data_IF_427053277636
#
_entry.id   IF_427053277636
#
_cell.length_a   1.000
_cell.length_b   1.000
_cell.length_c   1.000
_cell.angle_alpha   90.00
_cell.angle_beta   90.00
_cell.angle_gamma   90.00
#
_symmetry.space_group_name_H-M   'P 1'
#
loop_
_entity.id
_entity.type
_entity.pdbx_description
1 polymer ?
#
# COMPACT_ATOMS: atom_id res chain seq x y z
N UNK A 1 27.26 13.88 -29.58
CA UNK A 1 26.75 12.58 -29.37
C UNK A 1 26.10 12.17 -28.17
N UNK A 2 24.67 12.10 -28.29
CA UNK A 2 23.87 11.91 -27.33
C UNK A 2 23.27 10.59 -27.27
N UNK A 3 22.85 10.08 -25.96
CA UNK A 3 22.12 9.15 -25.29
C UNK A 3 22.81 7.61 -24.94
N UNK A 4 22.49 7.39 -23.86
CA UNK A 4 21.73 5.89 -23.97
C UNK A 4 21.09 6.52 -22.29
N UNK A 5 20.21 6.73 -22.06
CA UNK A 5 19.77 6.59 -20.83
C UNK A 5 18.50 5.56 -20.47
N UNK A 6 18.46 4.55 -21.18
CA UNK A 6 18.25 3.14 -21.56
C UNK A 6 18.76 1.46 -20.28
N UNK A 7 18.31 1.62 -19.31
CA UNK A 7 17.73 0.23 -18.38
C UNK A 7 17.02 0.71 -17.29
N UNK A 8 15.70 1.34 -17.71
CA UNK A 8 14.93 1.24 -16.47
C UNK A 8 14.69 -0.12 -15.47
N UNK A 9 15.53 -0.42 -14.88
CA UNK A 9 14.96 -1.27 -13.67
C UNK A 9 13.58 -1.13 -13.78
N UNK A 10 12.48 -2.24 -13.88
CA UNK A 10 10.77 -1.93 -13.88
C UNK A 10 10.79 -2.22 -12.38
N UNK A 11 11.33 -1.39 -11.75
CA UNK A 11 11.40 -1.71 -9.91
C UNK A 11 10.03 -1.11 -10.10
N UNK A 12 9.36 -2.28 -9.24
CA UNK A 12 7.94 -2.06 -8.63
C UNK A 12 8.65 -0.99 -7.27
N UNK A 13 7.11 -0.26 -6.76
CA UNK A 13 7.39 0.67 -5.95
C UNK A 13 7.94 0.63 -4.67
N UNK A 14 8.23 1.11 -3.61
CA UNK A 14 9.41 1.00 -2.68
C UNK A 14 8.00 0.66 -1.23
N UNK A 15 6.64 0.66 -1.67
CA UNK A 15 5.63 0.37 -0.87
C UNK A 15 5.50 -1.00 -1.44
N UNK A 16 5.99 -1.75 -2.60
CA UNK A 16 5.18 -2.73 -2.69
C UNK A 16 5.96 -3.81 -1.83
N UNK A 17 5.60 -4.93 -1.15
CA UNK A 17 6.15 -5.70 -0.59
C UNK A 17 6.66 -6.71 -1.52
N UNK A 18 7.66 -7.94 -1.10
CA UNK A 18 8.26 -8.38 -1.90
C UNK A 18 7.60 -9.76 -2.21
N UNK A 19 6.72 -10.27 -1.07
CA UNK A 19 5.77 -11.32 -1.67
C UNK A 19 4.42 -11.05 -2.22
N UNK A 20 3.82 -9.14 -2.58
CA UNK A 20 3.23 -8.90 -3.34
C UNK A 20 3.35 -9.31 -4.56
N UNK A 21 2.75 -10.26 -5.59
CA UNK A 21 3.06 -10.22 -6.71
C UNK A 21 2.97 -9.43 -7.73
N UNK A 22 1.64 -8.80 -7.64
CA UNK A 22 0.82 -7.91 -8.39
C UNK A 22 1.24 -6.65 -9.20
N UNK A 23 1.48 -5.85 -9.98
CA UNK A 23 2.13 -4.63 -11.02
C UNK A 23 1.70 -3.55 -9.96
N UNK A 24 2.55 -2.71 -10.32
CA UNK A 24 2.32 -1.19 -9.57
C UNK A 24 0.85 -1.02 -10.57
N UNK A 25 0.24 0.68 -9.98
CA UNK A 25 -0.81 0.83 -10.32
C UNK A 25 -0.31 2.23 -10.80
N UNK A 26 -0.37 2.94 -11.95
CA UNK A 26 0.02 4.36 -11.86
C UNK A 26 1.36 5.02 -11.48
N UNK A 27 1.47 6.62 -11.40
CA UNK A 27 2.85 6.56 -10.43
C UNK A 27 3.74 6.08 -9.19
N UNK A 28 4.56 5.67 -9.30
CA UNK A 28 5.62 5.01 -7.77
C UNK A 28 5.64 5.88 -7.10
N UNK A 29 5.51 7.59 -6.67
CA UNK A 29 5.47 7.87 -5.56
C UNK A 29 4.28 9.26 -5.83
N UNK A 30 2.93 8.23 -6.08
CA UNK A 30 1.66 9.05 -6.08
C UNK A 30 1.56 8.83 -4.41
N UNK A 31 1.47 8.37 -3.25
CA UNK A 31 1.50 8.50 -1.84
C UNK A 31 3.10 8.17 -1.41
N UNK A 32 2.76 8.92 -0.09
CA UNK A 32 3.98 8.17 0.73
C UNK A 32 3.31 7.33 1.75
N UNK A 33 3.31 6.28 2.31
CA UNK A 33 3.45 5.69 3.50
C UNK A 33 4.32 5.75 4.60
N UNK A 34 3.87 6.49 5.54
CA UNK A 34 5.00 6.21 7.04
C UNK A 34 4.23 5.11 8.22
N UNK A 35 5.27 4.13 8.76
CA UNK A 35 5.17 3.60 9.90
C UNK A 35 5.02 4.21 10.76
N UNK A 36 4.84 3.56 11.83
CA UNK A 36 4.13 4.22 13.56
C UNK A 36 5.69 4.92 13.90
N UNK A 37 7.04 4.84 13.48
CA UNK A 37 8.19 5.25 13.66
C UNK A 37 8.78 6.46 13.02
N UNK A 38 7.80 6.58 12.04
CA UNK A 38 8.19 7.32 10.68
C UNK A 38 9.17 6.87 9.47
N UNK A 39 9.35 5.96 9.89
CA UNK A 39 9.74 4.97 8.61
C UNK A 39 8.98 5.35 7.05
N UNK A 40 9.47 5.99 5.66
CA UNK A 40 8.32 5.90 4.88
C UNK A 40 8.81 5.17 3.65
N UNK A 41 7.95 4.45 2.63
CA UNK A 41 8.06 3.92 1.47
C UNK A 41 7.20 4.99 0.51
N UNK A 42 7.83 5.19 -0.76
CA UNK A 42 7.00 5.79 -2.06
C UNK A 42 6.51 4.91 -2.41
N UNK A 43 5.01 5.19 -2.89
CA UNK A 43 4.27 4.22 -3.22
C UNK A 43 2.95 4.78 -4.49
N UNK A 44 2.46 3.63 -5.27
CA UNK A 44 1.98 3.83 -6.33
C UNK A 44 0.23 3.85 -5.55
N UNK A 45 -0.52 4.06 -5.74
CA UNK A 45 -1.74 3.66 -5.04
C UNK A 45 -2.35 2.62 -4.92
N UNK A 46 -2.00 1.17 -5.78
CA UNK A 46 -2.32 -0.36 -5.33
C UNK A 46 -1.77 -0.52 -3.90
N UNK A 47 -0.54 -0.59 -4.30
CA UNK A 47 0.59 -1.36 -3.07
C UNK A 47 0.87 -0.09 -1.70
N UNK A 48 0.40 1.44 -1.91
CA UNK A 48 0.47 2.27 -0.85
C UNK A 48 -0.63 1.78 -0.10
N UNK A 49 -2.06 1.35 -0.43
CA UNK A 49 -3.40 1.20 -0.13
C UNK A 49 -3.23 -0.84 0.81
N UNK A 50 -2.77 -1.23 0.01
CA UNK A 50 -2.12 -2.57 0.94
C UNK A 50 -1.37 -2.67 1.80
N UNK A 51 0.30 -1.66 1.46
CA UNK A 51 0.84 -0.92 2.97
C UNK A 51 0.10 -0.71 3.99
N UNK A 52 -0.55 0.41 3.75
CA UNK A 52 -1.23 1.04 4.83
C UNK A 52 -2.17 0.21 5.66
N UNK A 53 -2.81 -1.06 5.20
CA UNK A 53 -3.77 -2.04 5.78
C UNK A 53 -3.07 -2.95 6.09
N UNK A 54 -1.77 -3.30 6.11
CA UNK A 54 -0.70 -4.03 6.70
C UNK A 54 0.22 -3.83 7.75
N UNK A 55 0.16 -2.46 8.29
CA UNK A 55 1.49 -2.23 9.10
C UNK A 55 0.46 -1.19 10.12
N UNK A 56 0.53 -1.13 11.44
CA UNK A 56 -0.33 -1.15 12.47
C UNK A 56 0.07 0.19 12.58
N UNK A 57 -0.23 1.21 13.13
CA UNK A 57 -0.44 2.66 13.05
C UNK A 57 0.67 3.22 12.05
N UNK A 58 0.31 2.68 11.24
CA UNK A 58 0.55 3.56 9.41
C UNK A 58 -0.87 4.71 9.45
N UNK A 59 0.06 5.83 8.32
CA UNK A 59 -0.75 6.64 7.88
C UNK A 59 -0.20 7.32 6.53
N UNK A 60 -1.12 7.70 6.01
CA UNK A 60 -0.51 8.13 4.65
C UNK A 60 -0.47 9.56 4.13
N UNK A 61 0.94 9.57 3.39
CA UNK A 61 0.78 11.32 3.28
C UNK A 61 0.38 11.67 1.59
N UNK A 62 0.31 12.37 1.21
CA UNK A 62 0.38 13.11 -0.41
C UNK A 62 1.74 12.60 -0.95
N UNK A 63 1.55 12.60 -2.36
CA UNK A 63 2.97 12.69 -3.30
C UNK A 63 2.54 13.09 -4.56
N UNK A 64 2.81 12.77 -5.57
CA UNK A 64 3.09 13.17 -7.08
C UNK A 64 1.77 13.66 -7.71
N UNK A 65 0.32 12.48 -7.21
CA UNK A 65 -0.76 12.86 -7.32
C UNK A 65 -1.80 13.53 -6.61
N UNK A 66 -2.15 14.13 -6.94
CA UNK A 66 -3.48 15.13 -6.43
C UNK A 66 -4.73 14.34 -5.74
N UNK A 67 -4.68 14.12 -4.58
CA UNK A 67 -5.87 13.52 -4.00
C UNK A 67 -5.76 12.09 -3.90
N UNK A 68 -4.72 11.29 -4.48
CA UNK A 68 -4.01 9.98 -4.34
C UNK A 68 -3.89 9.42 -2.49
N UNK A 69 -3.50 10.30 -1.82
CA UNK A 69 -3.90 9.62 -0.55
C UNK A 69 -5.82 9.55 0.06
N UNK A 70 -6.14 10.80 -0.12
CA UNK A 70 -7.48 9.99 -0.17
C UNK A 70 -8.11 8.71 -0.73
N UNK A 71 -7.35 8.61 -2.01
CA UNK A 71 -8.27 6.97 -2.48
C UNK A 71 -7.72 6.16 -1.74
N UNK A 72 -6.11 6.12 -1.51
CA UNK A 72 -5.48 5.13 -1.14
C UNK A 72 -5.82 4.65 0.56
N UNK A 73 -6.14 6.13 1.36
CA UNK A 73 -6.98 5.55 3.11
C UNK A 73 -8.21 5.10 2.15
N UNK A 74 -9.25 5.29 1.64
CA UNK A 74 -10.39 4.83 1.42
C UNK A 74 -10.38 3.45 0.91
N UNK A 75 -9.26 3.04 -0.18
CA UNK A 75 -8.93 1.92 -0.41
C UNK A 75 -8.78 0.51 0.64
N UNK A 76 -7.83 1.01 1.50
CA UNK A 76 -7.06 0.22 2.64
C UNK A 76 -8.29 -0.08 3.94
N UNK A 77 -9.19 0.48 4.05
CA UNK A 77 -10.24 0.35 4.91
C UNK A 77 -10.58 -1.21 4.46
N UNK A 78 -11.31 -1.50 3.21
CA UNK A 78 -11.75 -2.53 2.62
C UNK A 78 -10.43 -3.69 2.13
N UNK A 79 -9.11 -3.53 2.37
CA UNK A 79 -8.38 -4.27 2.10
C UNK A 79 -7.71 -4.99 3.39
N UNK A 80 -7.67 -6.56 3.51
CA UNK A 80 -7.43 -6.81 4.71
C UNK A 80 -5.64 -7.35 4.51
N UNK A 81 -5.03 -7.26 6.21
CA UNK A 81 -3.88 -7.44 6.32
C UNK A 81 -3.15 -8.24 5.26
N UNK A 82 -1.72 -8.00 4.63
CA UNK A 82 -1.24 -8.65 4.26
C UNK A 82 -1.50 -9.97 2.97
N UNK A 83 -2.80 -8.92 2.53
CA UNK A 83 -3.72 -9.37 1.22
C UNK A 83 -3.46 -10.34 -0.16
N UNK A 84 -1.94 -10.23 0.13
CA UNK A 84 -0.65 -11.39 -0.90
C UNK A 84 -1.17 -12.91 -0.31
N UNK A 85 -1.80 -12.56 0.83
CA UNK A 85 -1.74 -14.05 1.30
C UNK A 85 -3.08 -14.57 1.25
N UNK A 86 -3.18 -15.42 0.38
CA UNK A 86 -5.15 -15.69 -0.05
C UNK A 86 -5.41 -16.72 1.33
N UNK A 87 -4.50 -17.63 1.33
CA UNK A 87 -4.95 -18.62 2.21
C UNK A 87 -4.72 -18.71 3.63
N UNK A 88 -4.41 -17.34 4.16
CA UNK A 88 -4.42 -17.28 5.89
C UNK A 88 -5.47 -17.00 6.30
N UNK A 89 -5.63 -17.97 7.48
CA UNK A 89 -6.84 -17.39 8.56
C UNK A 89 -7.23 -16.86 8.46
N UNK A 90 -8.77 -16.14 9.32
CA UNK A 90 -9.82 -15.25 9.38
C UNK A 90 -10.43 -15.10 10.87
N UNK A 91 -9.69 -15.82 11.55
CA UNK A 91 -10.20 -15.97 12.87
C UNK A 91 -10.19 -14.71 14.00
N UNK A 92 -9.14 -14.27 13.88
CA UNK A 92 -8.31 -13.34 14.34
C UNK A 92 -8.77 -12.07 14.00
N UNK A 93 -8.75 -10.57 14.98
CA UNK A 93 -8.90 -9.15 14.29
C UNK A 93 -8.08 -8.67 13.43
N UNK A 94 -6.87 -8.69 13.74
CA UNK A 94 -5.55 -8.66 12.77
C UNK A 94 -5.39 -9.55 11.07
N UNK A 95 -6.69 -10.16 11.21
CA UNK A 95 -6.70 -10.47 9.76
C UNK A 95 -7.87 -10.05 8.86
N UNK A 96 -8.41 -9.59 9.67
CA UNK A 96 -9.53 -8.41 9.14
C UNK A 96 -9.22 -7.25 8.52
N UNK A 97 -9.95 -6.96 7.41
CA UNK A 97 -10.21 -5.79 7.00
C UNK A 97 -10.39 -4.55 8.28
N UNK A 98 -10.29 -3.15 8.20
CA UNK A 98 -10.57 -2.42 9.47
C UNK A 98 -12.69 -2.16 9.22
N UNK A 99 -13.00 -2.32 7.93
CA UNK A 99 -14.20 -2.35 7.56
C UNK A 99 -14.74 -3.53 8.14
N UNK A 100 -14.27 -4.99 8.27
CA UNK A 100 -14.67 -5.89 8.92
C UNK A 100 -14.96 -5.96 9.95
N UNK A 101 -13.63 -5.66 10.83
CA UNK A 101 -13.31 -5.42 12.32
C UNK A 101 -14.70 -4.42 12.78
N UNK A 102 -15.18 -3.42 12.25
CA UNK A 102 -16.03 -2.63 12.58
C UNK A 102 -17.07 -3.08 12.68
N UNK A 103 -18.08 -3.57 11.55
CA UNK A 103 -18.61 -4.75 11.44
C UNK A 103 -19.18 -5.81 12.38
N UNK A 104 -18.41 -6.34 13.05
CA UNK A 104 -18.44 -7.32 13.70
C UNK A 104 -18.71 -6.70 15.38
N UNK A 105 -18.12 -5.50 15.54
CA UNK A 105 -18.39 -4.54 16.62
C UNK A 105 -19.33 -3.86 17.02
N UNK A 106 -20.23 -3.29 15.74
CA UNK A 106 -21.49 -2.83 15.86
C UNK A 106 -22.73 -3.75 16.56
#
# INVERSE_FOLDING_TARGET
MGQARDAVDVSRCAAAHVDDLTPCAGPHDAVTVLDGKGNAAAGCEHHGARMLASIDGARVEPGSVVGAATRVLAAADTIRPFCWYENAPRTEPGQLSAAENRARNA
#
